data_IF_485978261025
#
_entry.id   IF_485978261025
#
_cell.length_a   1.000
_cell.length_b   1.000
_cell.length_c   1.000
_cell.angle_alpha   90.00
_cell.angle_beta   90.00
_cell.angle_gamma   90.00
#
_symmetry.space_group_name_H-M   'P 1'
#
loop_
_entity.id
_entity.type
_entity.pdbx_description
1 polymer ?
#
# COMPACT_ATOMS: atom_id res chain seq x y z
N UNK A 1 15.11 117.26 40.38
CA UNK A 1 14.33 117.22 41.21
C UNK A 1 12.87 117.73 40.85
N UNK A 2 12.07 117.07 39.95
CA UNK A 2 10.81 117.19 39.92
C UNK A 2 10.16 115.97 39.68
N UNK A 3 9.69 114.95 39.70
CA UNK A 3 8.88 113.89 39.61
C UNK A 3 7.53 114.70 39.95
N UNK A 4 6.96 114.06 38.73
CA UNK A 4 5.33 114.01 39.20
C UNK A 4 4.89 114.14 37.86
N UNK A 5 3.93 113.47 36.82
CA UNK A 5 2.50 112.47 37.64
C UNK A 5 1.45 112.67 36.97
N UNK A 6 1.16 111.57 35.97
CA UNK A 6 0.22 111.96 34.77
C UNK A 6 -0.35 110.98 34.08
N UNK A 7 0.18 109.42 34.68
CA UNK A 7 -0.75 108.64 34.11
C UNK A 7 -2.14 108.81 33.91
N UNK A 8 -2.48 108.83 32.81
CA UNK A 8 -3.84 108.81 32.92
C UNK A 8 -3.94 108.14 31.11
N UNK A 9 -4.27 107.02 31.24
CA UNK A 9 -5.17 106.23 31.98
C UNK A 9 -6.89 106.79 31.69
N UNK A 10 -6.81 107.06 30.44
CA UNK A 10 -8.23 107.13 30.16
C UNK A 10 -9.06 105.93 30.29
N UNK A 11 -10.41 106.39 31.07
CA UNK A 11 -11.38 104.83 31.27
C UNK A 11 -11.63 104.15 29.74
N UNK A 12 -11.68 104.77 28.49
CA UNK A 12 -11.22 104.12 27.38
C UNK A 12 -10.08 103.21 27.18
N UNK A 13 -9.07 103.41 27.12
CA UNK A 13 -8.06 102.84 26.92
C UNK A 13 -7.70 101.39 28.03
N UNK A 14 -8.29 101.60 28.95
CA UNK A 14 -8.07 100.58 30.09
C UNK A 14 -9.25 99.34 29.69
N UNK A 15 -10.82 100.33 29.26
CA UNK A 15 -11.87 99.06 28.47
C UNK A 15 -11.24 98.54 26.92
N UNK A 16 -10.24 99.48 26.24
CA UNK A 16 -9.75 99.37 25.17
C UNK A 16 -8.98 97.58 25.40
N UNK A 17 -8.28 97.75 26.45
CA UNK A 17 -6.90 96.81 26.61
C UNK A 17 -7.70 95.50 27.37
N UNK A 18 -8.80 95.50 28.29
CA UNK A 18 -9.81 94.55 28.86
C UNK A 18 -10.00 93.87 27.76
N UNK A 19 -11.00 95.02 26.73
CA UNK A 19 -11.69 93.36 25.65
C UNK A 19 -10.56 93.49 24.68
N UNK A 20 -9.36 93.84 24.21
CA UNK A 20 -8.49 93.29 23.94
C UNK A 20 -8.07 91.71 24.49
N UNK A 21 -7.48 92.28 25.53
CA UNK A 21 -7.55 90.94 26.55
C UNK A 21 -8.23 89.99 26.84
N UNK A 22 -9.38 90.15 26.99
CA UNK A 22 -10.54 89.15 26.57
C UNK A 22 -10.56 88.22 25.70
N UNK A 23 -10.95 89.17 24.23
CA UNK A 23 -10.64 88.81 23.82
C UNK A 23 -9.76 87.35 22.70
N UNK A 24 -8.64 87.87 23.30
CA UNK A 24 -7.58 87.39 23.20
C UNK A 24 -7.27 86.30 24.18
N UNK A 25 -7.41 86.50 25.19
CA UNK A 25 -7.22 85.19 25.99
C UNK A 25 -8.25 83.87 25.52
N UNK A 26 -9.74 84.64 24.97
CA UNK A 26 -10.83 83.97 24.29
C UNK A 26 -10.46 82.92 23.41
N UNK A 27 -10.05 84.17 22.39
CA UNK A 27 -9.31 83.03 21.23
C UNK A 27 -8.30 82.02 21.58
N UNK A 28 -7.36 82.64 22.26
CA UNK A 28 -6.40 81.57 22.46
C UNK A 28 -7.02 80.30 23.34
N UNK A 29 -7.75 80.55 24.18
CA UNK A 29 -8.08 79.11 24.83
C UNK A 29 -9.30 78.37 23.76
N UNK A 30 -9.54 78.57 23.00
CA UNK A 30 -10.41 77.95 22.06
C UNK A 30 -9.64 77.57 20.75
N UNK A 31 -8.54 78.01 20.81
CA UNK A 31 -7.10 77.55 19.76
C UNK A 31 -6.46 76.69 20.11
N UNK A 32 -6.08 76.32 21.50
CA UNK A 32 -5.52 75.77 22.65
C UNK A 32 -5.78 74.12 22.73
N UNK A 33 -7.74 74.64 23.51
CA UNK A 33 -8.45 73.72 23.35
C UNK A 33 -8.88 72.72 22.40
N UNK A 34 -9.11 73.54 21.08
CA UNK A 34 -8.73 72.80 19.67
C UNK A 34 -7.63 72.08 19.53
N UNK A 35 -6.79 72.31 19.17
CA UNK A 35 -5.08 71.65 19.31
C UNK A 35 -5.22 70.38 20.34
N UNK A 36 -5.21 70.87 21.76
CA UNK A 36 -4.86 69.61 22.53
C UNK A 36 -6.20 68.20 21.78
N UNK A 37 -7.40 68.69 21.83
CA UNK A 37 -8.44 67.47 22.18
C UNK A 37 -8.38 67.29 20.49
N UNK A 38 -7.41 68.06 19.19
CA UNK A 38 -7.23 66.91 18.10
C UNK A 38 -6.09 66.49 18.15
N UNK A 39 -5.09 67.11 19.25
CA UNK A 39 -3.93 66.03 18.87
C UNK A 39 -4.00 65.24 20.06
N UNK A 40 -4.66 65.40 20.80
CA UNK A 40 -4.71 64.11 21.70
C UNK A 40 -5.80 63.05 20.97
N UNK A 41 -7.07 63.34 20.66
CA UNK A 41 -7.77 62.44 19.68
C UNK A 41 -7.43 62.24 18.51
N UNK A 42 -6.76 62.46 17.86
CA UNK A 42 -5.81 61.93 16.90
C UNK A 42 -4.66 60.79 17.19
N UNK A 43 -3.80 61.17 17.96
CA UNK A 43 -2.56 60.22 18.08
C UNK A 43 -3.09 59.08 19.32
N UNK A 44 -4.24 59.31 19.90
CA UNK A 44 -4.97 58.26 20.39
C UNK A 44 -5.67 57.43 19.88
N UNK A 45 -6.54 58.28 18.90
CA UNK A 45 -7.25 56.84 17.95
C UNK A 45 -6.19 56.21 16.73
N UNK A 46 -5.34 57.09 16.54
CA UNK A 46 -4.24 56.71 15.24
C UNK A 46 -3.73 55.39 16.42
N UNK A 47 -2.73 55.94 17.53
CA UNK A 47 -2.09 54.26 18.13
C UNK A 47 -3.06 53.11 18.39
N UNK A 48 -4.37 53.78 18.73
CA UNK A 48 -4.84 52.67 19.29
C UNK A 48 -5.72 51.71 17.96
N UNK A 49 -6.14 52.39 17.06
CA UNK A 49 -6.34 51.84 15.31
C UNK A 49 -5.01 51.37 15.10
N UNK A 50 -4.13 51.56 14.69
CA UNK A 50 -2.90 51.00 14.35
C UNK A 50 -2.31 49.67 15.35
N UNK A 51 -2.56 49.93 16.54
CA UNK A 51 -2.02 48.83 17.46
C UNK A 51 -3.26 47.63 17.22
N UNK A 52 -4.41 47.55 17.26
CA UNK A 52 -5.64 46.54 17.01
C UNK A 52 -5.01 46.35 15.49
N UNK A 53 -4.75 46.58 14.51
CA UNK A 53 -4.43 46.53 13.26
C UNK A 53 -3.36 45.72 13.03
N UNK A 54 -2.34 45.79 13.98
CA UNK A 54 -1.20 45.22 14.24
C UNK A 54 -1.22 43.82 14.85
N UNK A 55 -2.00 43.71 15.62
CA UNK A 55 -2.27 42.79 16.61
C UNK A 55 -3.19 42.15 15.72
N UNK A 56 -3.91 42.24 15.03
CA UNK A 56 -4.98 41.57 14.25
C UNK A 56 -3.81 40.68 12.72
N UNK A 57 -3.55 41.38 12.46
CA UNK A 57 -1.96 40.82 11.35
C UNK A 57 -1.60 40.00 11.99
N UNK A 58 -1.07 40.02 12.72
CA UNK A 58 -0.17 39.50 13.44
C UNK A 58 -0.88 38.04 14.18
N UNK A 59 -2.04 38.14 14.28
CA UNK A 59 -3.17 36.98 14.70
C UNK A 59 -3.14 36.13 13.46
N UNK A 60 -3.10 37.18 12.45
CA UNK A 60 -3.17 35.70 10.99
C UNK A 60 -2.39 35.69 10.65
N UNK A 61 -1.25 36.30 10.56
CA UNK A 61 0.06 35.25 10.08
C UNK A 61 0.50 34.32 11.09
N UNK A 62 0.27 34.35 12.60
CA UNK A 62 0.72 33.59 13.49
C UNK A 62 -0.63 32.09 13.06
N UNK A 63 -1.78 32.47 12.57
CA UNK A 63 -2.44 31.00 12.20
C UNK A 63 -1.70 30.47 10.88
N UNK A 64 -1.76 31.37 10.10
CA UNK A 64 -1.28 30.80 8.69
C UNK A 64 0.32 30.09 8.50
N UNK A 65 1.17 30.78 9.53
CA UNK A 65 2.68 29.83 9.92
C UNK A 65 1.96 28.62 10.67
N UNK A 66 1.16 28.39 11.47
CA UNK A 66 0.76 27.13 11.94
C UNK A 66 0.10 26.30 11.23
N UNK A 67 -1.50 26.49 10.40
CA UNK A 67 -1.33 25.84 9.67
C UNK A 67 -0.65 25.40 8.16
N UNK A 68 0.33 26.07 8.10
CA UNK A 68 1.41 25.95 6.81
C UNK A 68 2.26 24.77 7.42
N UNK A 69 2.85 24.89 9.03
CA UNK A 69 3.69 23.70 9.24
C UNK A 69 2.72 22.47 9.71
N UNK A 70 1.36 22.49 10.20
CA UNK A 70 0.87 21.25 9.84
C UNK A 70 0.39 20.75 8.82
N UNK A 71 0.34 21.79 7.10
CA UNK A 71 0.47 20.99 6.09
C UNK A 71 1.22 20.31 5.77
N UNK A 72 2.76 21.13 6.05
CA UNK A 72 3.90 20.28 5.65
C UNK A 72 4.26 19.00 6.09
N UNK A 73 3.96 18.67 7.52
CA UNK A 73 4.11 17.50 8.37
C UNK A 73 3.49 16.86 7.97
N UNK A 74 1.61 16.81 7.31
CA UNK A 74 1.07 16.20 6.57
C UNK A 74 1.32 15.72 5.24
N UNK A 75 1.89 16.24 4.59
CA UNK A 75 2.17 16.40 3.15
C UNK A 75 3.81 15.30 3.31
N UNK A 76 4.04 15.30 4.70
CA UNK A 76 6.05 14.45 4.56
C UNK A 76 5.25 13.56 4.81
N UNK A 77 4.30 13.08 5.82
CA UNK A 77 3.65 11.69 6.41
C UNK A 77 3.00 10.87 4.76
N UNK A 78 2.16 11.89 3.87
CA UNK A 78 1.41 11.28 3.05
C UNK A 78 2.49 10.39 2.23
N UNK A 79 3.48 11.31 1.64
CA UNK A 79 4.49 10.83 0.77
C UNK A 79 5.46 9.94 1.30
N UNK A 80 6.08 9.24 2.86
CA UNK A 80 6.10 8.49 3.01
C UNK A 80 5.31 7.14 3.22
N UNK A 81 3.98 7.30 3.29
CA UNK A 81 3.12 6.19 2.84
C UNK A 81 3.14 5.91 1.65
N UNK A 82 2.56 6.71 0.59
CA UNK A 82 2.99 6.57 -0.56
C UNK A 82 3.97 5.60 -1.06
N UNK A 83 4.86 6.73 -0.88
CA UNK A 83 6.30 5.71 -0.98
C UNK A 83 6.58 4.08 -0.58
N UNK A 84 5.78 3.83 0.93
CA UNK A 84 5.77 2.57 1.58
C UNK A 84 4.65 1.34 0.76
N UNK A 85 3.88 2.38 -0.29
CA UNK A 85 2.95 1.36 -0.57
C UNK A 85 3.57 0.99 -1.87
N UNK A 86 4.48 2.22 -2.31
CA UNK A 86 4.92 1.68 -3.98
C UNK A 86 5.79 0.36 -4.00
N UNK A 87 6.52 0.30 -2.97
CA UNK A 87 7.70 -0.32 -2.03
C UNK A 87 6.84 -2.06 -2.12
N UNK A 88 6.13 -1.73 -0.76
CA UNK A 88 4.90 -3.34 -0.82
C UNK A 88 4.10 -3.47 -2.32
N UNK A 89 4.09 -2.78 -3.31
CA UNK A 89 3.39 -3.30 -4.26
C UNK A 89 4.32 -3.52 -5.55
N UNK A 90 5.23 -2.99 -5.39
CA UNK A 90 6.48 -4.03 -6.05
C UNK A 90 6.99 -4.95 -5.65
N UNK A 91 7.13 -5.03 -4.31
CA UNK A 91 7.32 -6.58 -3.63
C UNK A 91 6.49 -7.35 -4.00
N UNK A 92 5.16 -7.38 -4.11
CA UNK A 92 3.69 -7.85 -4.51
C UNK A 92 3.75 -8.47 -5.90
N UNK A 93 4.58 -7.59 -6.64
CA UNK A 93 4.33 -8.24 -8.36
C UNK A 93 5.35 -9.32 -8.40
N UNK A 94 6.45 -8.72 -7.99
CA UNK A 94 7.39 -9.53 -7.97
C UNK A 94 7.43 -11.18 -7.60
N UNK A 95 6.82 -11.02 -6.24
CA UNK A 95 6.33 -12.63 -6.05
C UNK A 95 5.12 -13.17 -6.55
N UNK A 96 3.80 -12.17 -7.04
CA UNK A 96 3.39 -12.38 -8.32
C UNK A 96 3.88 -13.15 -9.54
N UNK A 97 4.96 -12.67 -10.16
CA UNK A 97 5.62 -13.42 -10.86
C UNK A 97 6.46 -14.17 -10.66
N UNK A 98 6.88 -14.89 -9.58
CA UNK A 98 7.74 -15.71 -8.72
C UNK A 98 6.68 -17.16 -9.03
N UNK A 99 5.39 -16.63 -8.36
CA UNK A 99 4.51 -17.97 -8.09
C UNK A 99 4.07 -18.33 -9.11
N UNK A 100 3.88 -17.22 -10.56
CA UNK A 100 2.66 -17.83 -11.91
C UNK A 100 4.21 -18.62 -12.89
N UNK A 101 5.52 -18.32 -12.27
CA UNK A 101 6.32 -19.36 -13.35
C UNK A 101 6.77 -20.54 -12.61
N UNK A 102 6.36 -20.49 -10.74
CA UNK A 102 5.96 -22.20 -10.48
C UNK A 102 5.01 -22.90 -10.70
N UNK A 103 4.37 -22.18 -10.59
CA UNK A 103 2.98 -22.85 -11.31
C UNK A 103 3.35 -23.12 -12.90
N UNK A 104 3.86 -22.50 -13.32
CA UNK A 104 4.08 -23.02 -15.10
C UNK A 104 5.01 -24.15 -15.08
N UNK A 105 5.87 -24.24 -13.96
CA UNK A 105 6.95 -25.14 -13.96
C UNK A 105 6.52 -26.45 -13.22
N UNK A 106 5.68 -26.19 -12.73
CA UNK A 106 4.85 -27.59 -11.97
C UNK A 106 3.73 -27.69 -13.14
N UNK A 107 3.20 -27.28 -13.52
CA UNK A 107 1.99 -27.82 -14.68
C UNK A 107 2.75 -28.83 -15.68
N UNK A 108 3.83 -28.04 -16.38
CA UNK A 108 4.92 -28.40 -17.58
C UNK A 108 5.30 -29.70 -16.82
N UNK A 109 5.74 -29.65 -15.76
CA UNK A 109 6.14 -31.48 -15.16
C UNK A 109 5.18 -32.07 -15.41
N UNK A 110 3.99 -31.65 -14.60
CA UNK A 110 3.04 -33.03 -14.66
C UNK A 110 2.64 -33.23 -15.66
N UNK A 111 2.32 -32.09 -17.11
CA UNK A 111 1.88 -32.85 -18.29
C UNK A 111 3.16 -33.46 -18.76
N UNK A 112 4.39 -33.32 -18.85
CA UNK A 112 5.01 -34.33 -19.16
C UNK A 112 5.39 -35.95 -18.73
N UNK A 113 5.12 -35.24 -17.10
CA UNK A 113 4.89 -37.07 -16.36
C UNK A 113 3.55 -37.84 -16.70
N UNK A 114 2.56 -37.17 -17.34
CA UNK A 114 1.32 -37.62 -18.02
C UNK A 114 1.55 -37.97 -19.28
N UNK A 115 2.48 -37.60 -20.13
CA UNK A 115 2.47 -37.66 -21.45
C UNK A 115 3.37 -39.29 -21.51
N UNK A 116 4.57 -39.02 -20.36
CA UNK A 116 5.21 -40.27 -20.83
C UNK A 116 4.33 -41.44 -20.06
N UNK A 117 3.47 -41.41 -18.71
CA UNK A 117 2.94 -42.55 -18.65
C UNK A 117 1.46 -42.97 -19.73
N UNK A 118 1.59 -42.12 -20.37
CA UNK A 118 0.10 -41.95 -21.25
C UNK A 118 1.07 -43.42 -22.46
N UNK A 119 1.95 -42.96 -22.93
CA UNK A 119 3.01 -43.32 -23.92
C UNK A 119 3.64 -44.84 -23.22
N UNK A 120 3.44 -45.06 -21.57
CA UNK A 120 4.17 -46.02 -21.29
C UNK A 120 2.85 -46.99 -21.35
N UNK A 121 1.46 -46.57 -21.12
CA UNK A 121 0.04 -47.34 -21.23
C UNK A 121 -0.38 -48.26 -22.29
N UNK A 122 0.21 -47.01 -23.22
CA UNK A 122 -0.22 -47.58 -24.85
C UNK A 122 0.71 -48.82 -25.06
N UNK A 123 1.89 -48.80 -25.06
CA UNK A 123 2.81 -49.40 -24.65
C UNK A 123 2.74 -51.06 -24.35
N UNK A 124 2.55 -51.14 -22.75
CA UNK A 124 1.83 -51.75 -22.10
C UNK A 124 0.31 -53.01 -22.20
N UNK A 125 -0.42 -52.03 -22.98
CA UNK A 125 -1.89 -52.43 -23.37
C UNK A 125 -1.19 -53.13 -24.97
N UNK A 126 -0.44 -52.92 -25.40
CA UNK A 126 -0.14 -53.46 -26.77
C UNK A 126 0.70 -55.22 -26.47
N UNK A 127 1.44 -54.57 -25.69
CA UNK A 127 2.37 -56.11 -24.92
C UNK A 127 1.42 -57.10 -24.47
N UNK A 128 0.19 -56.49 -23.37
CA UNK A 128 -0.74 -56.83 -23.13
C UNK A 128 -1.49 -58.05 -24.40
N UNK A 129 -2.11 -57.66 -25.19
CA UNK A 129 -2.93 -57.50 -26.36
C UNK A 129 -1.99 -59.16 -26.83
N UNK A 130 -1.02 -58.91 -27.28
CA UNK A 130 -0.01 -59.92 -27.52
C UNK A 130 -0.18 -61.10 -26.95
N UNK A 131 0.09 -61.08 -25.49
CA UNK A 131 0.52 -61.90 -24.66
C UNK A 131 -0.90 -62.74 -24.71
N UNK A 132 -2.19 -62.01 -24.42
CA UNK A 132 -3.66 -62.59 -24.70
C UNK A 132 -3.44 -63.53 -26.04
N UNK A 133 -3.07 -62.74 -26.63
CA UNK A 133 -3.01 -63.41 -27.79
C UNK A 133 -2.71 -65.04 -27.87
N UNK A 134 -1.27 -65.07 -27.95
CA UNK A 134 -0.27 -66.31 -27.25
C UNK A 134 -1.60 -67.17 -26.43
N UNK A 135 -1.94 -66.46 -25.59
CA UNK A 135 -2.37 -67.35 -24.42
C UNK A 135 -3.21 -68.32 -24.56
N UNK A 136 -4.31 -67.68 -26.12
CA UNK A 136 -5.28 -68.09 -26.32
C UNK A 136 -4.79 -69.64 -27.18
N UNK A 137 -3.85 -69.71 -27.47
CA UNK A 137 -3.43 -70.50 -28.58
C UNK A 137 -3.45 -71.88 -28.37
N UNK A 138 -3.67 -72.22 -26.78
CA UNK A 138 -3.93 -73.05 -26.41
C UNK A 138 -3.16 -74.76 -26.09
N UNK A 139 -1.93 -74.30 -26.91
CA UNK A 139 -0.77 -75.37 -27.59
C UNK A 139 0.59 -75.10 -26.45
N UNK A 140 1.56 -75.99 -26.56
CA UNK A 140 2.24 -75.71 -25.80
C UNK A 140 3.13 -74.66 -25.79
N UNK A 141 3.15 -73.58 -26.48
CA UNK A 141 3.79 -72.55 -26.39
C UNK A 141 3.67 -71.58 -25.40
N UNK A 142 1.59 -71.52 -25.37
CA UNK A 142 1.27 -70.71 -24.65
C UNK A 142 1.29 -71.44 -23.24
N UNK A 143 1.66 -72.42 -22.76
CA UNK A 143 1.93 -73.07 -21.84
C UNK A 143 3.46 -72.54 -21.05
N UNK A 144 4.53 -72.74 -21.84
CA UNK A 144 5.79 -72.11 -21.63
C UNK A 144 5.72 -70.70 -21.53
N UNK A 145 5.23 -69.71 -22.58
CA UNK A 145 5.19 -68.51 -22.21
C UNK A 145 4.17 -67.54 -21.00
N UNK A 146 3.18 -68.31 -20.52
CA UNK A 146 2.51 -68.18 -19.17
C UNK A 146 3.44 -68.30 -18.14
N UNK A 147 4.00 -69.24 -17.93
CA UNK A 147 5.26 -70.00 -16.49
C UNK A 147 6.41 -68.67 -16.70
N UNK A 148 6.83 -67.91 -18.20
CA UNK A 148 7.79 -66.98 -18.62
C UNK A 148 7.10 -65.67 -17.63
N UNK A 149 6.33 -65.60 -18.38
CA UNK A 149 5.64 -64.52 -17.59
C UNK A 149 5.34 -64.42 -16.41
N UNK A 150 4.89 -65.52 -15.45
CA UNK A 150 4.72 -65.35 -14.12
C UNK A 150 6.32 -65.24 -13.02
N UNK A 151 7.12 -66.14 -13.64
CA UNK A 151 8.20 -66.34 -13.12
C UNK A 151 8.97 -64.66 -13.72
N UNK A 152 9.09 -64.16 -14.77
CA UNK A 152 9.42 -62.63 -14.84
C UNK A 152 8.93 -61.54 -14.25
N UNK A 153 7.23 -61.43 -14.04
CA UNK A 153 6.75 -60.73 -13.02
C UNK A 153 7.06 -60.54 -11.55
N UNK A 154 7.04 -61.90 -11.24
CA UNK A 154 7.08 -62.17 -9.77
C UNK A 154 8.29 -61.59 -9.23
N UNK A 155 9.47 -62.06 -10.49
CA UNK A 155 11.15 -61.52 -10.13
C UNK A 155 11.41 -59.92 -9.78
N UNK A 156 10.01 -59.46 -11.34
CA UNK A 156 10.71 -57.70 -11.02
C UNK A 156 9.60 -57.45 -9.94
N UNK A 157 8.33 -57.60 -9.54
CA UNK A 157 7.75 -57.50 -8.17
C UNK A 157 8.59 -57.19 -6.93
N UNK A 158 9.23 -58.17 -7.03
CA UNK A 158 10.22 -58.04 -5.65
C UNK A 158 11.21 -57.42 -5.44
N UNK A 159 11.37 -57.78 -6.32
CA UNK A 159 13.52 -56.44 -6.61
C UNK A 159 12.68 -54.91 -6.54
N UNK A 160 11.41 -54.65 -7.46
CA UNK A 160 11.34 -53.37 -7.14
C UNK A 160 10.52 -52.85 -5.69
N UNK A 161 9.80 -54.10 -4.93
CA UNK A 161 9.60 -53.95 -3.58
C UNK A 161 10.64 -53.80 -2.81
N UNK A 162 12.20 -54.22 -2.98
CA UNK A 162 13.40 -54.66 -2.38
C UNK A 162 14.15 -53.39 -2.51
N UNK A 163 14.20 -52.88 -3.78
CA UNK A 163 14.47 -51.61 -4.38
C UNK A 163 14.21 -49.86 -3.79
N UNK A 164 12.88 -50.47 -2.83
CA UNK A 164 11.60 -49.40 -2.77
C UNK A 164 10.98 -48.55 -3.95
N UNK A 165 11.27 -49.05 -5.25
CA UNK A 165 10.15 -48.03 -6.05
C UNK A 165 8.89 -48.69 -6.55
N UNK A 166 8.37 -49.62 -5.72
CA UNK A 166 7.10 -49.46 -5.59
C UNK A 166 6.91 -49.91 -3.67
N UNK A 167 5.90 -49.49 -3.45
CA UNK A 167 5.78 -49.56 -1.95
C UNK A 167 4.74 -51.01 -2.01
N UNK A 168 3.87 -51.56 -3.32
CA UNK A 168 2.93 -52.65 -2.99
C UNK A 168 3.37 -53.32 -4.42
N UNK A 169 2.34 -54.56 -4.95
CA UNK A 169 2.23 -54.93 -6.17
C UNK A 169 1.31 -54.61 -6.79
N UNK A 170 1.55 -54.28 -8.03
CA UNK A 170 0.84 -53.53 -8.94
C UNK A 170 -0.98 -54.21 -8.83
N UNK A 171 -1.07 -55.45 -8.91
CA UNK A 171 -2.30 -55.64 -8.30
C UNK A 171 -3.09 -55.88 -7.29
N UNK A 172 -2.00 -55.58 -6.40
CA UNK A 172 -2.50 -55.26 -5.38
C UNK A 172 -2.96 -54.24 -4.66
N UNK A 173 -2.78 -52.97 -5.48
CA UNK A 173 -2.72 -51.16 -5.51
C UNK A 173 -3.69 -50.55 -5.55
N UNK A 174 -4.48 -49.85 -4.70
CA UNK A 174 -6.09 -49.51 -5.32
C UNK A 174 -5.65 -48.33 -6.77
N UNK A 175 -5.02 -47.52 -6.35
CA UNK A 175 -5.06 -46.29 -7.87
C UNK A 175 -4.43 -47.04 -8.87
N UNK A 176 -3.74 -48.23 -8.78
CA UNK A 176 -3.53 -49.15 -10.26
C UNK A 176 -4.21 -49.72 -10.70
N UNK A 177 -5.23 -50.40 -9.66
CA UNK A 177 -6.74 -51.14 -9.69
C UNK A 177 -7.99 -50.21 -10.71
N UNK A 178 -7.80 -49.01 -10.00
CA UNK A 178 -8.62 -47.77 -10.98
C UNK A 178 -8.18 -47.09 -12.37
N UNK A 179 -6.80 -47.53 -12.27
CA UNK A 179 -6.34 -46.29 -13.62
C UNK A 179 -6.02 -47.55 -14.57
N UNK A 180 -5.76 -48.91 -14.51
CA UNK A 180 -5.75 -49.78 -15.45
C UNK A 180 -6.31 -51.22 -15.07
N UNK A 181 -7.95 -51.78 -14.88
CA UNK A 181 -8.01 -52.51 -14.37
C UNK A 181 -8.12 -54.06 -15.60
N UNK A 182 -8.09 -53.88 -16.81
CA UNK A 182 -8.50 -55.23 -17.68
C UNK A 182 -6.15 -55.17 -17.70
N UNK A 183 -5.32 -54.52 -17.06
CA UNK A 183 -4.43 -55.25 -16.78
C UNK A 183 -3.77 -55.86 -15.50
N UNK A 184 -4.90 -55.06 -14.54
CA UNK A 184 -4.75 -56.19 -13.10
C UNK A 184 -5.98 -57.43 -13.11
N UNK A 185 -6.76 -57.31 -13.77
CA UNK A 185 -7.74 -58.62 -14.64
C UNK A 185 -6.68 -59.92 -15.13
N UNK A 186 -6.05 -59.46 -16.21
CA UNK A 186 -4.67 -59.98 -16.68
C UNK A 186 -3.64 -60.59 -15.79
N UNK A 187 -3.38 -60.16 -15.09
CA UNK A 187 -2.17 -60.24 -13.85
C UNK A 187 -2.64 -61.77 -12.77
N UNK A 188 -4.40 -60.74 -12.11
CA UNK A 188 -4.60 -62.49 -11.49
C UNK A 188 -4.85 -63.57 -11.83
N UNK A 189 -5.70 -63.54 -13.61
CA UNK A 189 -5.70 -64.41 -14.38
C UNK A 189 -4.47 -65.22 -14.62
N UNK A 190 -3.48 -64.94 -14.52
CA UNK A 190 -1.90 -65.58 -14.84
C UNK A 190 -1.48 -66.07 -13.58
N UNK A 191 -1.73 -65.44 -12.63
CA UNK A 191 -0.64 -65.83 -11.30
C UNK A 191 -1.48 -66.57 -10.84
N UNK A 192 -2.72 -67.13 -11.24
CA UNK A 192 -3.96 -68.19 -10.10
C UNK A 192 -4.19 -67.87 -8.66
N UNK A 193 -5.42 -68.56 -8.45
CA UNK A 193 -5.38 -68.99 -7.20
C UNK A 193 -4.09 -69.17 -6.36
#
# INVERSE_FOLDING_TARGET
MSLDGGYIGSLDHALANLHVGRNQGLAEGIAEGRALGQDEGYHAGFSEGWGRAAAEGNRLLQEQFLTSQTVAQENAHLRQFVKHQAESMAALKTRLAHCEQDLQRMTGRTREGMWQLNRAVVCMSAMRAVLQEIFSLRDGSSIAARDAFVRFYKANVSKALADGTIELAPHEDEAFKQALPKTVQFIDDQLGP
#
